data_IF_863505093206
#
_entry.id   IF_863505093206
#
_cell.length_a   1.000
_cell.length_b   1.000
_cell.length_c   1.000
_cell.angle_alpha   90.00
_cell.angle_beta   90.00
_cell.angle_gamma   90.00
#
_symmetry.space_group_name_H-M   'P 1'
#
loop_
_entity.id
_entity.type
_entity.pdbx_description
1 polymer ?
#
# COMPACT_ATOMS: atom_id res chain seq x y z
N UNK A 1 -2.83 -7.85 6.88
CA UNK A 1 -2.87 -7.99 7.96
C UNK A 1 -1.83 -6.79 8.73
N UNK A 2 -2.35 -6.10 9.98
CA UNK A 2 -1.22 -5.10 10.13
C UNK A 2 -0.08 -6.07 11.09
N UNK A 3 0.78 -6.05 10.63
CA UNK A 3 1.89 -7.25 10.70
C UNK A 3 2.78 -6.36 11.68
N UNK A 4 3.28 -6.33 12.67
CA UNK A 4 4.00 -5.73 13.50
C UNK A 4 3.37 -4.62 15.15
N UNK A 5 1.64 -4.89 14.94
CA UNK A 5 1.24 -3.89 16.17
C UNK A 5 1.15 -5.49 16.98
N UNK A 6 1.65 -5.06 18.09
CA UNK A 6 0.67 -5.72 19.45
C UNK A 6 -0.30 -5.19 19.91
N UNK A 7 -1.55 -6.29 18.92
CA UNK A 7 -2.76 -5.99 19.18
C UNK A 7 -3.45 -7.16 18.99
N UNK A 8 -3.96 -7.63 20.56
CA UNK A 8 -4.78 -9.22 20.09
C UNK A 8 -5.60 -9.54 18.33
N UNK A 9 -5.04 -9.94 17.68
CA UNK A 9 -5.31 -10.42 16.84
C UNK A 9 -6.12 -11.32 16.83
N UNK A 10 -7.25 -11.20 17.62
CA UNK A 10 -8.64 -11.90 17.87
C UNK A 10 -9.44 -12.66 16.50
N UNK A 11 -9.19 -13.43 16.00
CA UNK A 11 -9.73 -13.35 14.23
C UNK A 11 -11.04 -14.47 14.56
N UNK A 12 -11.54 -14.49 15.47
CA UNK A 12 -12.68 -15.11 15.90
C UNK A 12 -13.68 -14.68 14.49
N UNK A 13 -14.61 -15.74 13.96
CA UNK A 13 -15.50 -15.33 13.01
C UNK A 13 -16.48 -13.79 12.84
N UNK A 14 -17.17 -14.01 14.94
CA UNK A 14 -17.67 -12.59 14.97
C UNK A 14 -17.25 -11.18 14.97
N UNK A 15 -15.75 -11.74 14.99
CA UNK A 15 -14.59 -10.10 14.88
C UNK A 15 -15.20 -9.62 13.53
N UNK A 16 -15.39 -8.53 13.12
CA UNK A 16 -15.22 -7.67 12.28
C UNK A 16 -13.76 -7.64 11.45
N UNK A 17 -14.02 -9.11 10.57
CA UNK A 17 -12.32 -8.78 10.11
C UNK A 17 -11.19 -9.08 10.83
N UNK A 18 -11.19 -10.07 12.34
CA UNK A 18 -9.85 -10.11 12.88
C UNK A 18 -10.06 -8.19 13.76
N UNK A 19 -10.90 -8.10 14.09
CA UNK A 19 -10.63 -6.85 14.53
C UNK A 19 -10.25 -5.45 13.79
N UNK A 20 -10.97 -5.23 12.72
CA UNK A 20 -10.32 -4.47 11.59
C UNK A 20 -10.71 -2.90 12.24
N UNK A 21 -11.37 -2.69 12.83
CA UNK A 21 -11.93 -1.35 13.11
C UNK A 21 -10.98 -0.74 14.36
N UNK A 22 -10.94 -1.87 14.89
CA UNK A 22 -9.90 -1.74 16.74
C UNK A 22 -8.19 -1.30 16.36
N UNK A 23 -7.94 -2.45 15.41
CA UNK A 23 -6.54 -2.64 14.40
C UNK A 23 -6.51 -1.39 14.13
N UNK A 24 -7.33 -0.84 13.10
CA UNK A 24 -7.31 0.44 13.07
C UNK A 24 -7.13 1.53 13.46
N UNK A 25 -7.86 2.19 14.64
CA UNK A 25 -7.70 2.87 15.71
C UNK A 25 -6.02 3.15 16.56
N UNK A 26 -6.20 1.65 16.41
CA UNK A 26 -4.75 1.48 17.19
C UNK A 26 -3.48 2.25 16.33
N UNK A 27 -3.45 1.86 14.90
CA UNK A 27 -2.29 2.81 14.11
C UNK A 27 -2.52 4.07 13.57
N UNK A 28 -4.34 4.81 14.01
CA UNK A 28 -4.38 5.78 14.25
C UNK A 28 -3.52 6.43 14.86
N UNK A 29 -3.63 5.76 16.70
CA UNK A 29 -3.44 6.35 17.65
C UNK A 29 -1.67 6.52 17.83
N UNK A 30 -0.71 5.38 16.55
CA UNK A 30 0.73 5.38 16.46
C UNK A 30 0.62 6.85 15.76
N UNK A 31 -0.02 7.00 14.66
CA UNK A 31 0.41 7.81 13.64
C UNK A 31 0.47 9.13 14.61
N UNK A 32 -0.44 9.61 15.09
CA UNK A 32 -1.15 10.44 15.51
C UNK A 32 -0.34 10.73 16.95
N UNK A 33 -0.11 9.83 17.76
CA UNK A 33 0.93 10.34 19.04
C UNK A 33 1.67 10.10 19.70
N UNK A 34 2.46 8.77 18.49
CA UNK A 34 4.12 8.36 18.76
C UNK A 34 4.70 8.91 17.82
N UNK A 35 4.04 9.10 16.14
CA UNK A 35 4.83 9.65 15.17
C UNK A 35 4.55 11.18 14.72
N UNK A 36 3.88 12.08 15.45
CA UNK A 36 3.48 13.46 15.40
C UNK A 36 3.04 13.77 13.74
N UNK A 37 1.90 12.66 13.24
CA UNK A 37 1.11 13.46 12.11
C UNK A 37 2.31 13.37 11.06
N UNK A 38 2.81 12.53 10.95
CA UNK A 38 4.31 12.68 9.75
C UNK A 38 3.92 13.13 8.18
N UNK A 39 4.29 13.71 7.34
CA UNK A 39 3.83 14.55 6.32
C UNK A 39 2.97 13.48 5.44
N UNK A 40 3.86 12.08 5.15
CA UNK A 40 3.54 10.91 4.27
C UNK A 40 3.29 9.86 5.17
N UNK A 41 2.11 8.68 5.32
CA UNK A 41 2.25 7.28 5.37
C UNK A 41 1.77 6.34 4.25
N UNK A 42 2.11 5.63 4.16
CA UNK A 42 2.39 4.33 3.21
C UNK A 42 1.52 2.91 4.01
N UNK A 43 0.71 2.46 3.32
CA UNK A 43 -0.02 0.77 3.71
C UNK A 43 0.31 -0.09 2.58
N UNK A 44 0.80 -0.71 3.07
CA UNK A 44 0.38 -2.10 2.36
C UNK A 44 -0.22 -3.40 3.25
N UNK A 45 -1.23 -4.20 2.26
CA UNK A 45 -2.00 -5.31 3.00
C UNK A 45 -2.84 -4.35 3.50
N UNK A 46 -3.76 -3.40 2.59
CA UNK A 46 -5.21 -3.18 3.52
C UNK A 46 -6.13 -3.79 2.42
N UNK A 47 -6.44 -4.37 3.45
CA UNK A 47 -7.98 -5.75 3.38
C UNK A 47 -9.25 -5.03 2.83
N UNK A 48 -9.93 -5.53 2.07
CA UNK A 48 -11.44 -5.09 1.70
C UNK A 48 -12.18 -4.28 2.92
N UNK A 49 -11.98 -4.61 4.11
CA UNK A 49 -12.47 -4.16 5.22
C UNK A 49 -12.08 -2.58 5.76
N UNK A 50 -10.55 -2.69 5.25
CA UNK A 50 -10.13 -1.46 5.87
C UNK A 50 -10.34 -0.53 4.92
N UNK A 51 -10.14 -0.71 3.31
CA UNK A 51 -10.41 0.28 2.71
C UNK A 51 -11.94 0.55 2.00
N UNK A 52 -12.80 0.33 2.86
CA UNK A 52 -14.01 0.65 3.68
C UNK A 52 -13.66 1.57 5.05
N UNK A 53 -13.26 1.20 5.90
CA UNK A 53 -13.14 1.85 7.28
C UNK A 53 -12.22 3.06 7.28
N UNK A 54 -10.88 2.72 6.55
CA UNK A 54 -9.71 3.99 5.98
C UNK A 54 -10.56 5.33 5.84
N UNK A 55 -11.20 5.56 4.78
CA UNK A 55 -11.64 6.80 4.49
C UNK A 55 -13.02 7.04 5.31
N UNK A 56 -13.71 6.53 6.05
CA UNK A 56 -14.64 6.57 7.23
C UNK A 56 -13.94 7.23 8.27
N UNK A 57 -13.10 6.76 8.86
CA UNK A 57 -12.11 6.94 9.93
C UNK A 57 -11.06 7.88 9.74
N UNK A 58 -10.91 8.33 8.43
CA UNK A 58 -9.82 9.40 8.20
C UNK A 58 -9.87 10.83 8.58
N UNK A 59 -11.19 11.76 8.37
CA UNK A 59 -11.47 12.90 9.20
C UNK A 59 -11.12 12.98 11.08
N UNK A 60 -11.04 11.58 11.36
CA UNK A 60 -10.75 11.50 12.95
C UNK A 60 -8.66 11.58 12.66
N UNK A 61 -7.96 10.93 12.15
CA UNK A 61 -6.81 11.74 12.15
C UNK A 61 -6.26 13.07 11.89
N UNK A 62 -5.61 13.55 13.06
CA UNK A 62 -4.37 14.41 13.03
C UNK A 62 -4.99 15.56 12.36
N UNK A 63 -6.10 16.01 12.90
CA UNK A 63 -7.16 17.25 12.60
C UNK A 63 -7.96 16.78 10.83
N UNK A 64 -7.60 15.62 10.79
CA UNK A 64 -8.12 15.69 9.26
C UNK A 64 -7.39 16.36 8.56
N UNK A 65 -6.11 16.30 8.71
CA UNK A 65 -5.24 16.95 7.32
C UNK A 65 -5.07 16.21 6.08
N UNK A 66 -5.14 14.81 6.33
CA UNK A 66 -4.59 13.95 5.52
C UNK A 66 -5.59 13.37 4.03
N UNK A 67 -5.11 14.11 2.72
CA UNK A 67 -5.53 13.18 1.78
C UNK A 67 -5.07 11.42 1.80
N UNK A 68 -6.24 10.99 1.20
CA UNK A 68 -5.98 9.34 0.84
C UNK A 68 -6.17 9.33 -0.66
N UNK A 69 -4.92 8.53 -0.75
CA UNK A 69 -4.43 8.42 -2.65
C UNK A 69 -4.66 6.75 -2.18
N UNK A 70 -5.49 6.18 -3.09
CA UNK A 70 -5.91 5.22 -3.23
C UNK A 70 -6.88 5.30 -4.64
N UNK A 71 -6.38 3.89 -5.34
CA UNK A 71 -7.59 3.24 -6.50
C UNK A 71 -7.99 1.86 -6.50
N UNK A 72 -9.25 2.04 -5.35
CA UNK A 72 -9.53 0.80 -4.54
C UNK A 72 -10.20 -0.14 -6.18
N UNK A 73 -9.59 -1.09 -6.54
CA UNK A 73 -9.71 -1.74 -7.62
C UNK A 73 -10.36 -3.41 -7.14
N UNK A 74 -11.04 -3.23 -5.77
CA UNK A 74 -11.86 -4.56 -5.48
C UNK A 74 -10.92 -5.96 -4.86
N UNK A 75 -9.41 -5.78 -4.92
CA UNK A 75 -8.42 -6.96 -4.42
C UNK A 75 -8.52 -7.12 -3.36
N UNK A 76 -8.07 -8.67 -2.86
CA UNK A 76 -8.10 -9.02 -1.70
C UNK A 76 -7.20 -8.26 -1.23
N UNK A 77 -5.82 -7.35 -1.38
CA UNK A 77 -5.80 -6.49 -0.55
C UNK A 77 -4.66 -5.28 -1.05
N UNK A 78 -4.75 -4.40 -0.91
CA UNK A 78 -4.20 -3.26 -1.89
C UNK A 78 -3.46 -1.78 -0.86
N UNK A 79 -2.05 -1.41 -1.67
CA UNK A 79 -1.36 -0.14 -1.35
C UNK A 79 -2.48 0.92 -1.19
N UNK A 80 -2.32 1.97 -0.17
CA UNK A 80 -3.14 2.90 0.05
C UNK A 80 -1.22 4.08 0.65
N UNK A 81 -1.78 5.72 0.66
CA UNK A 81 -1.03 6.68 1.10
C UNK A 81 -1.79 7.37 1.77
N UNK A 82 -1.35 8.00 2.92
CA UNK A 82 -1.94 10.03 3.50
C UNK A 82 -1.45 10.49 2.94
N UNK A 83 -1.52 11.63 3.01
CA UNK A 83 -0.70 12.84 3.04
C UNK A 83 -1.24 14.01 3.04
N UNK A 84 -0.56 14.94 3.21
CA UNK A 84 -1.41 16.29 3.34
C UNK A 84 -0.45 17.67 3.05
N UNK A 85 0.41 16.87 1.99
CA UNK A 85 1.33 17.46 1.04
C UNK A 85 0.55 17.62 -0.21
N UNK A 86 0.64 18.91 -1.14
CA UNK A 86 -0.32 18.83 -2.85
C UNK A 86 0.57 17.95 -3.41
N UNK A 87 -0.10 16.90 -3.65
CA UNK A 87 -0.33 16.13 -4.81
C UNK A 87 -0.06 16.42 -6.11
N UNK A 88 0.71 16.09 -7.05
CA UNK A 88 1.08 16.97 -8.41
C UNK A 88 0.43 15.65 -9.47
N UNK A 89 1.06 14.72 -9.19
CA UNK A 89 -0.09 13.22 -10.08
C UNK A 89 -0.15 11.87 -9.35
N UNK A 90 -0.49 11.18 -9.33
CA UNK A 90 -0.80 9.71 -8.97
C UNK A 90 -0.88 9.24 -10.44
N UNK A 91 -0.66 7.56 -9.47
CA UNK A 91 -1.04 6.62 -10.72
C UNK A 91 -0.91 4.95 -9.82
N UNK A 92 -1.84 4.23 -10.45
CA UNK A 92 -1.29 2.78 -9.64
C UNK A 92 -0.94 1.92 -10.96
N UNK A 93 0.11 1.29 -10.27
CA UNK A 93 0.90 0.71 -11.58
C UNK A 93 0.41 -1.45 -11.40
N UNK A 94 0.39 -1.96 -12.23
CA UNK A 94 0.71 -3.39 -11.88
C UNK A 94 1.88 -3.86 -11.86
N UNK A 95 2.28 -4.51 -10.96
CA UNK A 95 3.32 -5.41 -11.51
C UNK A 95 3.37 -6.68 -11.54
N UNK A 96 4.07 -7.34 -12.09
CA UNK A 96 3.94 -9.03 -12.33
C UNK A 96 3.41 -9.91 -11.56
N UNK A 97 2.65 -10.87 -12.05
CA UNK A 97 1.37 -11.71 -10.78
C UNK A 97 0.16 -10.48 -10.95
N UNK A 98 -0.20 -9.54 -11.03
CA UNK A 98 -1.28 -8.87 -10.95
C UNK A 98 -2.71 -9.61 -11.71
N UNK A 99 -3.57 -9.56 -11.01
CA UNK A 99 -3.66 -8.42 -9.80
C UNK A 99 -3.77 -8.49 -8.02
N UNK A 100 -2.69 -9.35 -8.31
CA UNK A 100 -1.93 -9.38 -6.96
C UNK A 100 -0.99 -8.27 -6.19
N UNK A 101 -0.12 -8.34 -7.27
CA UNK A 101 0.97 -7.04 -6.80
C UNK A 101 0.61 -6.09 -7.37
N UNK A 102 0.83 -4.92 -6.15
CA UNK A 102 0.53 -3.87 -7.26
C UNK A 102 1.72 -2.18 -6.69
N UNK A 103 1.53 -1.59 -7.11
CA UNK A 103 1.97 -0.16 -7.02
C UNK A 103 1.26 0.97 -6.98
N UNK A 104 1.35 1.52 -5.63
CA UNK A 104 0.28 2.82 -5.54
C UNK A 104 1.69 3.70 -6.17
N UNK A 105 1.84 4.95 -6.79
CA UNK A 105 2.81 6.03 -7.04
C UNK A 105 2.25 7.45 -7.09
N UNK A 106 2.92 8.57 -5.88
CA UNK A 106 2.11 9.61 -6.03
C UNK A 106 3.30 10.75 -6.04
N UNK A 107 2.97 11.62 -6.91
CA UNK A 107 4.04 12.70 -7.30
C UNK A 107 3.52 14.20 -5.95
N UNK A 108 4.51 14.53 -4.77
CA UNK A 108 4.20 15.39 -3.98
C UNK A 108 5.68 16.60 -4.27
N UNK A 109 4.39 18.06 -3.65
CA UNK A 109 5.30 19.11 -3.75
C UNK A 109 5.84 19.12 -2.01
N UNK A 110 6.85 19.46 -2.16
CA UNK A 110 7.49 19.68 -0.57
C UNK A 110 8.33 20.28 -0.16
N UNK A 111 8.73 21.10 0.28
CA UNK A 111 9.63 22.12 1.02
C UNK A 111 10.90 22.25 0.58
N UNK A 112 11.67 21.08 0.11
CA UNK A 112 12.62 20.63 -0.49
C UNK A 112 12.91 20.46 -2.05
N UNK A 113 11.60 20.82 -2.93
CA UNK A 113 11.05 20.22 -3.74
C UNK A 113 10.04 18.89 -4.47
N UNK A 114 10.03 18.71 -5.45
CA UNK A 114 9.34 17.50 -5.95
C UNK A 114 9.99 16.22 -5.59
N UNK A 115 9.20 15.68 -4.99
CA UNK A 115 9.21 14.43 -4.37
C UNK A 115 8.13 12.42 -4.91
N UNK A 116 8.55 12.06 -5.58
CA UNK A 116 7.99 10.84 -6.30
C UNK A 116 8.36 9.71 -4.97
N UNK A 117 6.99 9.24 -4.09
CA UNK A 117 6.40 8.53 -3.13
C UNK A 117 5.98 7.04 -4.07
N UNK A 118 6.21 5.80 -3.67
CA UNK A 118 6.03 4.80 -3.93
C UNK A 118 5.64 3.91 -3.04
N UNK A 119 4.34 3.32 -2.84
CA UNK A 119 3.77 2.26 -2.07
C UNK A 119 3.39 1.00 -2.58
N UNK A 120 4.24 -0.08 -2.15
CA UNK A 120 4.43 -1.01 -3.04
C UNK A 120 4.61 -2.42 -2.00
N UNK A 121 3.65 -3.38 -2.56
CA UNK A 121 4.26 -4.80 -1.16
C UNK A 121 4.63 -5.70 -2.54
N UNK A 122 6.07 -6.15 -2.13
CA UNK A 122 6.98 -7.00 -3.56
C UNK A 122 5.68 -8.35 -3.48
N UNK A 123 6.71 -9.54 -4.41
CA UNK A 123 6.37 -10.69 -3.75
C UNK A 123 7.63 -11.25 -2.88
N UNK A 124 6.59 -11.84 -1.65
CA UNK A 124 7.59 -12.48 -0.61
C UNK A 124 8.48 -13.70 -0.72
N UNK A 125 9.10 -14.20 -0.43
CA UNK A 125 9.51 -15.61 -0.27
C UNK A 125 9.06 -16.70 0.03
N UNK A 126 7.75 -16.43 0.47
CA UNK A 126 6.47 -17.53 0.78
C UNK A 126 5.70 -17.84 -0.33
N UNK A 127 5.73 -16.44 -1.65
CA UNK A 127 5.10 -15.96 -2.35
C UNK A 127 5.65 -15.50 -3.35
N UNK A 128 6.62 -16.61 -4.31
CA UNK A 128 7.47 -15.83 -5.29
C UNK A 128 7.49 -16.73 -6.41
N UNK A 129 6.74 -16.20 -7.77
CA UNK A 129 6.71 -16.98 -8.76
C UNK A 129 7.46 -16.65 -9.67
N UNK A 130 7.58 -17.62 -10.63
CA UNK A 130 8.85 -17.23 -11.86
C UNK A 130 8.03 -16.27 -12.99
N UNK A 131 9.43 -15.28 -13.40
CA UNK A 131 8.83 -14.74 -14.37
C UNK A 131 9.23 -15.23 -15.42
N UNK A 132 8.12 -15.63 -16.37
CA UNK A 132 8.10 -16.58 -17.86
C UNK A 132 7.66 -15.44 -18.63
N UNK A 133 7.79 -14.22 -18.58
CA UNK A 133 7.63 -12.90 -19.42
C UNK A 133 6.43 -12.65 -20.06
N UNK A 134 5.90 -11.80 -20.98
CA UNK A 134 4.40 -11.16 -20.70
C UNK A 134 3.06 -11.65 -21.01
N UNK A 135 3.16 -12.87 -21.58
CA UNK A 135 2.54 -13.27 -21.76
C UNK A 135 1.81 -14.30 -20.98
N UNK A 136 2.59 -13.99 -19.72
CA UNK A 136 2.31 -15.30 -18.39
C UNK A 136 1.83 -14.45 -17.29
N UNK A 137 1.51 -13.34 -17.49
CA UNK A 137 1.19 -12.07 -16.30
C UNK A 137 2.08 -11.45 -15.78
N UNK A 138 2.49 -10.36 -16.89
CA UNK A 138 2.50 -9.05 -16.38
C UNK A 138 4.25 -9.01 -16.15
N UNK A 139 5.16 -9.81 -16.47
CA UNK A 139 6.45 -9.47 -16.74
C UNK A 139 7.20 -8.57 -17.78
N UNK A 140 7.31 -7.59 -18.03
CA UNK A 140 8.09 -6.88 -18.92
C UNK A 140 9.19 -6.76 -19.09
N UNK A 141 9.55 -5.96 -20.07
CA UNK A 141 10.84 -5.44 -20.21
C UNK A 141 12.02 -5.05 -19.31
N UNK A 142 11.45 -4.59 -18.14
CA UNK A 142 12.29 -4.23 -16.98
C UNK A 142 12.57 -5.29 -16.46
N UNK A 143 12.48 -6.97 -16.42
CA UNK A 143 12.41 -8.14 -15.78
C UNK A 143 13.59 -8.95 -16.44
N UNK A 144 15.11 -9.94 -15.96
CA UNK A 144 15.69 -10.31 -16.74
C UNK A 144 14.68 -11.49 -16.42
N UNK A 145 15.20 -12.41 -18.15
CA UNK A 145 14.96 -13.37 -18.53
C UNK A 145 15.71 -14.68 -17.09
N UNK A 146 14.49 -15.56 -16.35
CA UNK A 146 14.64 -16.33 -15.48
C UNK A 146 14.53 -15.65 -14.29
N UNK A 147 14.24 -14.55 -14.04
CA UNK A 147 13.87 -14.04 -12.48
C UNK A 147 12.32 -14.43 -11.99
N UNK A 148 12.65 -14.20 -11.18
CA UNK A 148 11.51 -14.52 -10.08
C UNK A 148 10.54 -13.15 -9.85
N UNK A 149 9.64 -12.77 -9.38
CA UNK A 149 8.37 -11.64 -8.77
C UNK A 149 9.10 -10.73 -8.00
N UNK A 150 9.84 -11.12 -7.33
CA UNK A 150 10.93 -10.93 -6.05
C UNK A 150 11.61 -9.62 -6.85
N UNK A 151 12.75 -10.09 -7.33
CA UNK A 151 13.92 -10.13 -8.38
C UNK A 151 13.15 -8.72 -9.30
N UNK A 152 11.69 -9.00 -10.22
CA UNK A 152 11.69 -8.25 -11.21
C UNK A 152 10.75 -7.13 -10.91
N UNK A 153 10.13 -7.38 -9.61
CA UNK A 153 9.17 -5.73 -8.85
C UNK A 153 9.84 -4.44 -8.72
N UNK A 154 10.67 -4.26 -8.16
CA UNK A 154 11.57 -3.37 -7.73
C UNK A 154 11.85 -2.58 -9.25
N UNK A 155 12.15 -3.84 -10.24
CA UNK A 155 12.62 -3.01 -11.57
C UNK A 155 11.52 -2.14 -12.13
N UNK A 156 10.56 -3.23 -12.01
CA UNK A 156 9.12 -2.75 -13.17
C UNK A 156 8.62 -1.87 -12.36
N UNK A 157 8.80 -1.47 -10.51
CA UNK A 157 8.20 -0.19 -9.93
C UNK A 157 9.14 1.14 -10.27
N UNK A 158 10.40 0.45 -10.67
CA UNK A 158 11.68 1.76 -11.16
C UNK A 158 11.50 2.18 -12.63
N UNK A 159 11.01 1.28 -13.36
CA UNK A 159 10.88 1.86 -15.01
C UNK A 159 9.83 2.56 -15.18
N UNK A 160 8.91 2.40 -14.40
CA UNK A 160 7.24 3.82 -13.84
C UNK A 160 7.66 4.95 -14.11
N UNK A 161 8.83 5.19 -12.91
CA UNK A 161 9.43 6.60 -12.30
C UNK A 161 9.92 7.27 -13.37
#
# INVERSE_FOLDING_TARGET
>A
MLHGLDYASDCAPWTDQCAAPARLRALWALIQNDLDCPDVVAFQEVSPRQQELVPEMLPGLCDGRYRLVVDDRGLPDQEMILTDLQILDEAYVELAGAPIWSAHWVRLKTGLGIVDVVATHFASSSFNLDCLGPEMAGCDEACVPGDDYGACHPRQALAFL
#
